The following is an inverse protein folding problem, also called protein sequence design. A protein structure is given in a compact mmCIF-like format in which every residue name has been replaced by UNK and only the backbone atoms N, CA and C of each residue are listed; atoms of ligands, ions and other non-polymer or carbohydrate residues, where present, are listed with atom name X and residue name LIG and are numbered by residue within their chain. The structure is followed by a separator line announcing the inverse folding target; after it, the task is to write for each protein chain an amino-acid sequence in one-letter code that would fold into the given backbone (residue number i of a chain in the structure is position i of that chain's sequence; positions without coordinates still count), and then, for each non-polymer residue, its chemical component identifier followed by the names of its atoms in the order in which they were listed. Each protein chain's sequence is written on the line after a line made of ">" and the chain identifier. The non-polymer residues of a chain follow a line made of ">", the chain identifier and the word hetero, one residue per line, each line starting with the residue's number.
data_IF_223254837535
#
_entry.id   IF_223254837535
#
_cell.length_a   1.000
_cell.length_b   1.000
_cell.length_c   1.000
_cell.angle_alpha   90.00
_cell.angle_beta   90.00
_cell.angle_gamma   90.00
#
_symmetry.space_group_name_H-M   'P 1'
#
loop_
_entity.id
_entity.type
_entity.pdbx_description
1 polymer ?
#
# COMPACT_ATOMS: atom_id res chain seq x y z
N UNK A 1 17.95 47.46 10.56
CA UNK A 1 16.19 47.48 9.32
C UNK A 1 16.34 46.20 9.45
N UNK A 2 15.45 45.08 10.29
CA UNK A 2 15.30 43.73 10.23
C UNK A 2 14.03 43.34 9.28
N UNK A 3 14.37 43.10 7.98
CA UNK A 3 13.51 42.78 7.20
C UNK A 3 13.09 41.19 7.76
N UNK A 4 10.96 41.74 7.90
CA UNK A 4 10.52 40.85 7.77
C UNK A 4 10.19 40.52 6.75
N UNK A 5 10.35 39.23 6.03
CA UNK A 5 9.84 38.50 4.82
C UNK A 5 8.63 37.71 5.49
N UNK A 6 7.31 38.43 5.06
CA UNK A 6 6.07 37.05 5.19
C UNK A 6 6.17 35.89 4.55
N UNK A 7 6.36 34.96 5.16
CA UNK A 7 6.15 33.77 4.41
C UNK A 7 4.66 33.95 3.82
N UNK A 8 5.01 34.38 2.48
CA UNK A 8 3.53 34.66 1.74
C UNK A 8 2.79 33.42 0.80
N UNK A 9 2.16 32.64 2.05
CA UNK A 9 1.26 31.20 1.15
C UNK A 9 1.17 31.61 -0.36
N UNK A 10 1.73 31.33 -1.16
CA UNK A 10 0.41 31.39 -2.10
C UNK A 10 -0.38 30.53 -2.53
N UNK A 11 -1.41 31.25 -3.58
CA UNK A 11 -2.75 30.26 -3.43
C UNK A 11 -2.59 29.00 -4.50
N UNK A 12 -1.72 28.73 -4.87
CA UNK A 12 -1.35 27.42 -5.33
C UNK A 12 -0.86 26.36 -4.28
N UNK A 13 -1.21 26.39 -2.88
CA UNK A 13 -1.17 25.95 -2.05
C UNK A 13 -1.78 24.93 -1.52
N UNK A 14 -2.56 23.93 -2.03
CA UNK A 14 -3.61 22.92 -1.45
C UNK A 14 -3.35 22.25 -0.93
N UNK A 15 -3.95 21.21 0.06
CA UNK A 15 -4.07 20.16 0.89
C UNK A 15 -3.04 18.60 0.33
N UNK A 16 -2.05 18.88 1.31
CA UNK A 16 -0.79 17.52 1.30
C UNK A 16 -1.64 16.49 1.70
N UNK A 17 -3.08 16.67 2.05
CA UNK A 17 -3.60 15.09 2.24
C UNK A 17 -4.07 14.70 1.20
N UNK A 18 -4.18 13.61 0.81
CA UNK A 18 -4.83 12.63 -0.06
C UNK A 18 -5.71 11.70 0.48
N UNK A 19 -6.52 12.04 1.46
CA UNK A 19 -7.51 11.49 2.12
C UNK A 19 -9.26 11.19 1.70
N UNK A 20 -9.59 11.85 0.83
CA UNK A 20 -10.53 12.45 0.38
C UNK A 20 -11.42 10.91 -0.23
N UNK A 21 -12.31 10.72 0.44
CA UNK A 21 -13.72 9.42 -0.15
C UNK A 21 -13.85 10.18 -1.51
N UNK A 22 -14.24 8.37 -2.16
CA UNK A 22 -14.78 9.20 -3.50
C UNK A 22 -16.20 9.22 -4.14
N UNK A 23 -16.77 9.33 -2.67
CA UNK A 23 -17.90 10.19 -3.05
C UNK A 23 -17.94 11.53 -3.08
N UNK A 24 -16.80 12.02 -2.58
CA UNK A 24 -16.56 13.84 -2.35
C UNK A 24 -16.16 14.18 -3.90
N UNK A 25 -15.05 13.17 -4.13
CA UNK A 25 -14.54 13.51 -5.57
C UNK A 25 -15.15 13.42 -6.62
N UNK A 26 -16.31 12.46 -6.81
CA UNK A 26 -17.42 12.45 -7.90
C UNK A 26 -18.69 13.24 -7.98
N UNK A 27 -18.70 14.29 -6.55
CA UNK A 27 -19.57 15.61 -6.52
C UNK A 27 -18.75 16.71 -7.58
N UNK A 28 -17.39 16.58 -7.13
CA UNK A 28 -16.65 18.01 -7.87
C UNK A 28 -16.80 18.21 -9.01
N UNK A 29 -16.96 19.66 -9.25
CA UNK A 29 -17.28 20.08 -10.93
C UNK A 29 -15.89 19.70 -11.72
N UNK A 30 -15.62 19.16 -13.05
CA UNK A 30 -14.54 19.28 -13.94
C UNK A 30 -14.08 21.08 -13.44
N UNK A 31 -12.42 20.85 -14.03
CA UNK A 31 -12.07 21.55 -13.80
C UNK A 31 -10.33 21.81 -14.39
N UNK A 32 -9.52 22.43 -14.93
CA UNK A 32 -8.34 22.55 -15.47
C UNK A 32 -7.42 22.72 -14.92
N UNK A 33 -7.62 23.09 -13.59
CA UNK A 33 -6.32 23.31 -12.17
C UNK A 33 -5.33 22.75 -12.09
N UNK A 34 -4.34 22.07 -12.82
CA UNK A 34 -3.12 21.45 -12.78
C UNK A 34 -3.29 20.91 -11.39
N UNK A 35 -3.13 21.71 -9.90
CA UNK A 35 -2.94 21.49 -9.29
C UNK A 35 -4.56 20.63 -8.02
N UNK A 36 -5.52 20.95 -8.73
CA UNK A 36 -7.04 20.16 -8.11
C UNK A 36 -6.63 18.88 -9.02
N UNK A 37 -6.19 18.76 -10.24
CA UNK A 37 -6.17 17.13 -11.10
C UNK A 37 -5.23 16.51 -10.12
N UNK A 38 -4.20 17.07 -9.97
CA UNK A 38 -2.69 16.44 -9.07
C UNK A 38 -3.51 15.89 -8.04
N UNK A 39 -4.47 16.43 -6.92
CA UNK A 39 -4.86 16.06 -5.63
C UNK A 39 -5.65 15.03 -5.76
N UNK A 40 -6.55 15.25 -6.65
CA UNK A 40 -7.40 14.20 -7.62
C UNK A 40 -7.17 12.76 -7.39
N UNK A 41 -6.28 13.09 -8.33
CA UNK A 41 -5.51 11.65 -8.64
C UNK A 41 -4.51 11.00 -7.87
N UNK A 42 -3.69 11.71 -6.42
CA UNK A 42 -3.09 11.27 -5.27
C UNK A 42 -4.62 10.91 -4.50
N UNK A 43 -5.66 11.63 -4.11
CA UNK A 43 -6.84 10.86 -3.68
C UNK A 43 -7.30 9.54 -4.32
N UNK A 44 -7.84 9.10 -5.46
CA UNK A 44 -8.20 7.85 -6.39
C UNK A 44 -7.11 7.16 -6.00
N UNK A 45 -5.57 7.76 -6.04
CA UNK A 45 -4.62 6.16 -5.61
C UNK A 45 -4.63 5.73 -4.51
N UNK A 46 -4.66 6.69 -3.89
CA UNK A 46 -5.17 6.15 -1.91
C UNK A 46 -6.24 5.54 -1.97
N UNK A 47 -7.67 5.75 -2.38
CA UNK A 47 -8.53 5.05 -2.58
C UNK A 47 -8.37 3.29 -3.08
N UNK A 48 -7.78 3.34 -4.46
CA UNK A 48 -7.17 2.04 -4.81
C UNK A 48 -6.33 1.12 -3.43
N UNK A 49 -5.18 1.76 -3.44
CA UNK A 49 -4.61 1.10 -2.39
C UNK A 49 -5.23 0.44 -1.28
N UNK A 50 -6.28 1.13 -0.41
CA UNK A 50 -6.95 0.79 0.34
C UNK A 50 -8.12 -0.05 -0.08
N UNK A 51 -8.48 0.18 -1.12
CA UNK A 51 -9.29 -1.12 -1.46
C UNK A 51 -9.13 -2.71 -1.94
N UNK A 52 -7.83 -2.39 -1.84
CA UNK A 52 -6.98 -3.96 -1.87
C UNK A 52 -7.24 -4.53 -0.83
N UNK A 53 -7.74 -6.34 -1.09
CA UNK A 53 -7.65 -6.98 0.36
C UNK A 53 -6.53 -8.09 0.10
N UNK A 54 -6.33 -8.59 1.38
CA UNK A 54 -5.19 -9.61 1.58
C UNK A 54 -6.33 -10.37 2.52
N UNK A 55 -6.49 -11.95 2.68
CA UNK A 55 -6.83 -12.74 3.69
C UNK A 55 -5.87 -13.39 4.37
N UNK A 56 -6.58 -14.00 5.59
CA UNK A 56 -5.61 -15.00 6.28
C UNK A 56 -4.90 -15.87 5.18
N UNK A 57 -3.73 -16.56 5.35
CA UNK A 57 -3.61 -17.09 4.86
C UNK A 57 -3.01 -16.82 3.71
N UNK A 58 -3.32 -15.91 2.65
CA UNK A 58 -2.59 -15.48 1.71
C UNK A 58 -1.50 -15.78 1.25
N UNK A 59 -0.81 -16.30 0.44
CA UNK A 59 0.33 -15.69 0.19
C UNK A 59 0.91 -14.82 -0.98
N UNK A 60 1.62 -14.24 -0.63
CA UNK A 60 2.03 -12.77 -1.75
C UNK A 60 2.98 -12.60 -1.60
N UNK A 61 3.57 -13.24 -3.23
CA UNK A 61 5.19 -12.31 -3.90
C UNK A 61 5.38 -10.87 -4.15
N UNK A 62 6.47 -10.15 -3.83
CA UNK A 62 6.28 -8.67 -3.73
C UNK A 62 7.39 -8.74 -5.56
N UNK A 63 7.87 -7.98 -6.53
CA UNK A 63 8.19 -7.83 -7.25
C UNK A 63 9.57 -8.07 -7.48
N UNK A 64 10.20 -7.42 -5.70
CA UNK A 64 12.09 -7.42 -5.90
C UNK A 64 12.00 -8.09 -4.45
N UNK A 65 12.84 -8.87 -4.05
CA UNK A 65 13.39 -9.15 -2.58
C UNK A 65 13.37 -7.81 -2.14
N UNK A 66 13.21 -8.29 -0.45
CA UNK A 66 13.00 -6.89 0.40
C UNK A 66 14.44 -7.46 1.60
N UNK A 67 15.39 -6.97 2.15
CA UNK A 67 16.07 -6.55 3.14
C UNK A 67 15.82 -6.51 4.26
N UNK A 68 15.49 -7.11 5.55
CA UNK A 68 15.26 -6.83 6.19
C UNK A 68 16.44 -6.25 7.61
N UNK A 69 16.55 -5.71 8.80
CA UNK A 69 17.44 -5.54 9.86
C UNK A 69 17.98 -6.77 10.22
N UNK A 70 17.47 -7.68 10.33
CA UNK A 70 18.22 -8.76 10.88
C UNK A 70 18.99 -9.42 9.80
N UNK A 71 19.16 -8.86 8.89
CA UNK A 71 19.73 -9.61 7.42
C UNK A 71 19.07 -10.28 6.40
N UNK A 72 18.13 -10.73 7.18
CA UNK A 72 16.75 -11.72 6.14
C UNK A 72 16.47 -11.03 4.88
N UNK A 73 16.69 -11.93 3.31
CA UNK A 73 16.05 -10.79 1.89
C UNK A 73 15.16 -12.39 1.88
N UNK A 74 14.09 -11.64 2.07
CA UNK A 74 12.84 -12.68 1.26
C UNK A 74 11.98 -11.47 0.15
N UNK A 75 11.37 -12.86 -0.80
CA UNK A 75 10.25 -12.20 -1.53
C UNK A 75 9.27 -12.59 -1.55
N UNK A 76 8.86 -13.49 -1.26
CA UNK A 76 7.60 -14.64 -0.78
C UNK A 76 7.26 -14.40 0.66
N UNK A 77 5.68 -14.20 1.60
CA UNK A 77 5.53 -14.20 2.42
C UNK A 77 3.97 -15.23 2.40
N UNK A 78 3.78 -15.19 3.35
CA UNK A 78 2.21 -15.93 4.05
C UNK A 78 1.42 -14.62 5.09
N UNK A 79 0.63 -14.07 3.99
CA UNK A 79 -0.76 -12.93 5.54
C UNK A 79 -0.76 -13.99 6.78
N UNK A 80 -0.95 -13.22 7.75
CA UNK A 80 -0.92 -13.70 8.87
C UNK A 80 -1.61 -12.02 9.75
N UNK A 81 -2.69 -12.78 9.88
CA UNK A 81 -4.00 -12.12 10.67
C UNK A 81 -3.93 -12.12 12.06
N UNK A 82 -4.09 -10.88 13.03
CA UNK A 82 -4.26 -11.28 14.44
C UNK A 82 -4.97 -9.79 14.54
N UNK A 83 -6.51 -10.16 14.81
CA UNK A 83 -7.13 -9.30 14.70
C UNK A 83 -6.94 -8.24 13.34
N UNK A 84 -6.97 -6.59 14.36
CA UNK A 84 -6.81 -5.48 13.34
C UNK A 84 -5.41 -5.39 12.52
N UNK A 85 -4.19 -6.39 13.27
CA UNK A 85 -3.17 -6.48 12.66
C UNK A 85 -2.90 -7.63 11.61
N UNK A 86 -1.45 -6.91 10.68
CA UNK A 86 -1.60 -7.74 9.68
C UNK A 86 0.70 -7.88 9.92
N UNK A 87 0.44 -8.89 9.82
CA UNK A 87 2.09 -9.19 9.93
C UNK A 87 2.08 -10.40 8.57
N UNK A 88 3.71 -10.53 7.98
CA UNK A 88 3.58 -11.52 7.35
C UNK A 88 4.90 -12.19 7.79
N UNK A 89 4.89 -13.79 6.93
CA UNK A 89 5.28 -14.61 7.50
C UNK A 89 6.19 -14.91 6.93
N UNK A 90 7.63 -15.09 6.68
CA UNK A 90 8.53 -15.77 5.48
C UNK A 90 8.09 -17.27 6.08
N UNK A 91 7.98 -17.95 4.69
CA UNK A 91 7.55 -19.23 4.90
C UNK A 91 9.36 -20.02 4.76
N UNK A 92 10.47 -19.43 4.68
CA UNK A 92 11.35 -20.43 4.58
C UNK A 92 11.64 -20.69 6.24
N UNK A 93 12.36 -19.61 7.09
CA UNK A 93 12.70 -19.43 8.19
C UNK A 93 11.22 -19.13 9.50
N UNK A 94 10.12 -18.82 9.18
CA UNK A 94 9.38 -18.70 9.92
C UNK A 94 9.13 -17.32 10.59
N UNK A 95 9.87 -17.00 10.69
CA UNK A 95 9.95 -15.29 10.87
C UNK A 95 8.69 -14.64 11.16
N UNK A 96 8.82 -13.60 11.76
CA UNK A 96 7.22 -12.37 11.31
C UNK A 96 7.85 -11.27 11.13
N UNK A 97 7.15 -10.39 9.48
CA UNK A 97 8.32 -9.12 9.10
C UNK A 97 7.06 -7.78 9.26
N UNK A 98 6.79 -7.02 9.12
CA UNK A 98 6.12 -5.77 9.10
C UNK A 98 6.91 -5.28 7.63
N UNK A 99 5.83 -5.08 6.59
CA UNK A 99 6.73 -4.40 5.19
C UNK A 99 5.63 -2.47 4.88
N UNK A 100 6.41 -1.76 5.71
CA UNK A 100 5.78 -0.30 5.75
C UNK A 100 5.17 -0.51 3.91
N UNK A 101 3.68 0.45 4.20
CA UNK A 101 2.83 0.74 2.95
C UNK A 101 2.75 -0.41 2.58
N UNK A 102 2.75 -2.00 2.75
CA UNK A 102 2.60 -2.95 2.24
C UNK A 102 1.29 -2.82 0.95
N UNK A 103 0.24 -2.33 0.85
CA UNK A 103 -0.92 -2.14 0.73
C UNK A 103 -0.29 -1.14 -0.60
N UNK A 104 0.43 0.03 -0.93
CA UNK A 104 0.69 0.60 -1.98
C UNK A 104 2.00 0.18 -2.79
N UNK A 105 2.28 -1.51 -1.96
CA UNK A 105 3.13 -2.34 -2.63
C UNK A 105 2.61 -3.34 -4.41
N UNK A 106 3.82 -3.41 -5.42
CA UNK A 106 3.06 -4.17 -6.45
C UNK A 106 3.16 -5.67 -6.03
N UNK A 107 2.96 -6.41 -4.75
CA UNK A 107 2.86 -7.31 -4.62
C UNK A 107 1.40 -7.51 -5.53
N UNK A 108 1.82 -9.51 -5.78
CA UNK A 108 0.70 -10.16 -6.24
C UNK A 108 0.31 -11.40 -5.18
N UNK A 109 -0.61 -11.86 -5.92
CA UNK A 109 -1.18 -13.02 -4.61
C UNK A 109 -0.92 -14.31 -5.52
N UNK A 110 0.55 -15.33 -4.89
CA UNK A 110 0.69 -16.65 -5.36
C UNK A 110 -0.55 -17.94 -5.16
N UNK A 111 -1.08 -18.39 -6.11
CA UNK A 111 -1.81 -19.17 -5.75
C UNK A 111 -1.00 -20.65 -5.07
N UNK A 112 -1.25 -21.05 -3.60
CA UNK A 112 -0.85 -22.26 -3.37
C UNK A 112 -1.58 -23.15 -4.14
N UNK A 113 -0.53 -24.29 -4.84
CA UNK A 113 -0.81 -25.51 -5.59
C UNK A 113 -0.80 -26.63 -4.62
N UNK A 114 -2.05 -26.66 -4.14
CA UNK A 114 -2.65 -28.23 -3.05
C UNK A 114 -2.38 -29.39 -4.04
N UNK A 115 -1.25 -30.14 -3.75
CA UNK A 115 -0.85 -30.73 -4.11
C UNK A 115 -1.66 -32.19 -3.60
N UNK A 116 -2.92 -32.76 -4.27
CA UNK A 116 -3.92 -33.68 -4.13
C UNK A 116 -2.97 -34.69 -3.77
N UNK A 117 -2.69 -35.54 -2.58
CA UNK A 117 -1.81 -36.15 -2.51
C UNK A 117 -2.51 -37.48 -3.50
N UNK A 118 -1.54 -37.47 -4.59
CA UNK A 118 -2.45 -38.95 -5.28
C UNK A 118 -1.81 -40.47 -5.08
N UNK A 119 -3.13 -41.15 -4.80
CA UNK A 119 -2.88 -42.47 -3.75
C UNK A 119 -2.35 -43.12 -5.21
N UNK A 120 -0.94 -43.30 -5.25
CA UNK A 120 -0.79 -44.97 -5.98
C UNK A 120 -1.21 -46.01 -5.23
N UNK A 121 -1.95 -46.52 -6.05
CA UNK A 121 -2.58 -48.15 -5.45
C UNK A 121 -1.70 -48.98 -6.08
#
# INVERSE_FOLDING_TARGET
>A
MSSTNPTRLTENMGPCEADCPAAILDLLSPTEHEYALDWRARCRANLAHRARKLADGDRIRLPEPVTFTDGNVAQEFVVCKRGRRLVLRDPQNGCFYRISRLMTRAWVVVPVTKIHKTLFA
#
